data_IF_592632299961
#
_entry.id   IF_592632299961
#
_cell.length_a   1.000
_cell.length_b   1.000
_cell.length_c   1.000
_cell.angle_alpha   90.00
_cell.angle_beta   90.00
_cell.angle_gamma   90.00
#
_symmetry.space_group_name_H-M   'P 1'
#
loop_
_entity.id
_entity.type
_entity.pdbx_description
1 polymer ?
#
# COMPACT_ATOMS: atom_id res chain seq x y z
N UNK A 1 -50.33 0.30 29.22
CA UNK A 1 -49.20 1.01 30.05
C UNK A 1 -48.10 0.76 28.97
N UNK A 2 -47.43 1.72 28.54
CA UNK A 2 -46.29 1.48 27.37
C UNK A 2 -45.07 2.05 27.79
N UNK A 3 -44.61 0.58 28.24
CA UNK A 3 -42.82 1.06 28.63
C UNK A 3 -42.07 2.58 27.74
N UNK A 4 -41.46 2.88 28.66
CA UNK A 4 -40.51 3.84 27.79
C UNK A 4 -39.55 3.22 27.67
N UNK A 5 -38.89 3.18 26.12
CA UNK A 5 -37.31 3.19 26.20
C UNK A 5 -36.23 4.02 26.43
N UNK A 6 -35.67 3.51 27.08
CA UNK A 6 -34.52 4.16 27.87
C UNK A 6 -33.24 3.91 27.02
N UNK A 7 -32.64 2.78 26.48
CA UNK A 7 -31.81 2.48 25.64
C UNK A 7 -32.05 1.45 24.54
N UNK A 8 -31.51 1.22 23.56
CA UNK A 8 -31.52 0.22 22.26
C UNK A 8 -30.31 0.01 22.22
N UNK A 9 -30.78 -1.68 22.07
CA UNK A 9 -28.97 -2.53 22.10
C UNK A 9 -28.75 -2.02 20.34
N UNK A 10 -27.22 -2.08 20.34
CA UNK A 10 -26.87 -1.79 18.96
C UNK A 10 -25.80 -3.38 19.06
N UNK A 11 -25.39 -3.56 17.88
CA UNK A 11 -24.32 -4.33 17.31
C UNK A 11 -22.88 -3.86 18.26
N UNK A 12 -21.79 -4.03 19.08
CA UNK A 12 -21.00 -3.74 19.67
C UNK A 12 -19.64 -3.17 18.26
N UNK A 13 -19.66 -4.30 17.10
CA UNK A 13 -19.18 -3.99 15.74
C UNK A 13 -19.69 -2.86 15.27
N UNK A 14 -20.81 -2.88 15.02
CA UNK A 14 -21.42 -1.80 14.07
C UNK A 14 -21.42 -0.42 15.01
N UNK A 15 -21.46 -0.49 16.33
CA UNK A 15 -20.57 0.90 17.09
C UNK A 15 -19.58 1.23 16.87
N UNK A 16 -18.51 0.41 16.96
CA UNK A 16 -16.97 0.86 16.37
C UNK A 16 -16.63 1.20 15.36
N UNK A 17 -17.45 0.42 14.15
CA UNK A 17 -17.15 1.10 12.84
C UNK A 17 -18.24 2.09 12.51
N UNK A 18 -19.22 2.22 13.04
CA UNK A 18 -19.81 3.20 12.75
C UNK A 18 -19.44 4.78 13.13
N UNK A 19 -18.67 4.96 14.98
CA UNK A 19 -17.85 5.90 14.99
C UNK A 19 -16.58 6.18 14.09
N UNK A 20 -15.99 5.17 13.83
CA UNK A 20 -14.88 5.09 12.90
C UNK A 20 -15.33 6.24 11.45
N UNK A 21 -16.11 5.80 11.07
CA UNK A 21 -16.72 6.26 9.85
C UNK A 21 -17.45 7.56 10.12
N UNK A 22 -17.54 8.44 11.00
CA UNK A 22 -18.11 9.41 11.59
C UNK A 22 -16.94 10.39 12.57
N UNK A 23 -15.76 9.59 12.47
CA UNK A 23 -14.44 10.58 12.86
C UNK A 23 -13.54 10.54 11.56
N UNK A 24 -14.16 9.89 10.61
CA UNK A 24 -13.76 10.06 8.77
C UNK A 24 -14.49 10.93 8.38
N UNK A 25 -15.34 11.34 8.95
CA UNK A 25 -16.63 12.47 8.58
C UNK A 25 -17.45 11.92 7.30
N UNK A 26 -17.76 10.45 7.55
CA UNK A 26 -18.93 9.82 6.79
C UNK A 26 -20.25 9.82 7.75
N UNK A 27 -21.02 9.64 7.10
CA UNK A 27 -22.25 9.20 7.63
C UNK A 27 -23.14 8.18 6.84
N UNK A 28 -23.32 7.09 7.93
CA UNK A 28 -23.64 5.73 7.51
C UNK A 28 -25.08 5.29 7.38
N UNK A 29 -25.28 5.25 6.12
CA UNK A 29 -27.34 5.42 6.10
C UNK A 29 -27.53 3.53 5.62
N UNK A 30 -28.43 3.24 6.19
CA UNK A 30 -28.64 1.56 5.36
C UNK A 30 -29.66 1.64 5.26
N UNK A 31 -29.79 1.12 3.89
CA UNK A 31 -30.75 1.04 2.64
C UNK A 31 -30.87 -0.30 2.20
N UNK A 32 -32.22 -1.06 1.82
CA UNK A 32 -32.39 -2.11 1.22
C UNK A 32 -31.80 -2.14 -0.51
N UNK A 33 -31.73 -1.03 -1.05
CA UNK A 33 -32.31 -0.67 -2.65
C UNK A 33 -30.40 -0.44 -3.30
N UNK A 34 -29.61 -0.85 -2.43
CA UNK A 34 -27.97 -0.80 -2.64
C UNK A 34 -26.98 -1.85 -1.73
N UNK A 35 -26.06 -2.30 -1.95
CA UNK A 35 -24.96 -3.18 -1.84
C UNK A 35 -24.31 -1.91 -0.67
N UNK A 36 -23.29 -1.24 -1.32
CA UNK A 36 -22.22 -0.37 -1.12
C UNK A 36 -22.30 0.86 -1.83
N UNK A 37 -22.23 2.29 -1.78
CA UNK A 37 -22.21 3.13 -2.21
C UNK A 37 -21.72 4.83 -1.54
N UNK A 38 -20.95 5.48 -2.17
CA UNK A 38 -20.66 7.19 -1.33
C UNK A 38 -21.17 8.13 -2.66
N UNK A 39 -21.60 8.94 -2.08
CA UNK A 39 -22.04 10.11 -3.24
C UNK A 39 -21.26 11.24 -3.46
N UNK A 40 -20.13 10.75 -2.74
CA UNK A 40 -18.73 11.88 -2.30
C UNK A 40 -18.96 13.46 -2.00
N UNK A 41 -20.04 12.76 -1.30
CA UNK A 41 -20.45 14.46 -0.25
C UNK A 41 -20.68 13.43 1.49
N UNK A 42 -19.54 12.35 1.90
CA UNK A 42 -19.62 12.48 3.24
C UNK A 42 -20.80 11.47 3.46
N UNK A 43 -21.42 11.09 2.74
CA UNK A 43 -22.55 9.89 2.82
C UNK A 43 -22.09 8.24 2.47
N UNK A 44 -21.70 7.24 3.10
CA UNK A 44 -21.94 5.92 3.02
C UNK A 44 -23.15 5.29 3.00
N UNK A 45 -24.07 4.65 1.79
CA UNK A 45 -24.97 3.92 1.80
C UNK A 45 -24.54 2.42 1.87
N UNK A 46 -24.82 1.71 2.95
CA UNK A 46 -24.13 -0.03 3.33
C UNK A 46 -25.93 -0.37 3.12
N UNK A 47 -25.58 -1.85 2.19
CA UNK A 47 -27.30 -2.54 2.47
C UNK A 47 -27.86 -3.26 3.94
N UNK A 48 -29.26 -2.67 4.01
CA UNK A 48 -29.43 -3.52 5.05
C UNK A 48 -29.57 -5.15 4.91
N UNK A 49 -29.97 -5.74 6.29
CA UNK A 49 -29.55 -6.90 6.66
C UNK A 49 -30.06 -7.94 5.60
N UNK A 50 -31.82 -7.40 4.86
CA UNK A 50 -31.89 -8.34 4.45
C UNK A 50 -31.37 -8.38 2.44
N UNK A 51 -30.70 -7.55 2.49
CA UNK A 51 -29.48 -7.05 0.86
C UNK A 51 -28.23 -7.59 1.36
N UNK A 52 -27.95 -7.73 2.23
CA UNK A 52 -26.53 -8.53 2.55
C UNK A 52 -26.23 -10.05 2.70
N UNK A 53 -25.18 -10.37 2.35
CA UNK A 53 -24.65 -11.68 2.50
C UNK A 53 -24.82 -12.62 4.33
N UNK A 54 -25.46 -13.08 4.57
CA UNK A 54 -25.86 -14.15 5.76
C UNK A 54 -24.62 -14.18 6.59
N UNK A 55 -22.96 -13.69 6.22
CA UNK A 55 -21.71 -14.01 6.72
C UNK A 55 -21.42 -12.00 6.39
N UNK A 56 -22.10 -11.03 5.79
CA UNK A 56 -21.39 -10.14 6.21
C UNK A 56 -21.99 -9.19 7.32
N UNK A 57 -21.25 -8.06 7.39
CA UNK A 57 -21.20 -7.60 8.87
C UNK A 57 -21.35 -6.35 8.41
N UNK A 58 -21.76 -4.78 9.22
CA UNK A 58 -21.70 -4.01 8.69
C UNK A 58 -19.90 -3.22 9.37
N UNK A 59 -19.86 -3.83 10.18
CA UNK A 59 -18.15 -3.46 10.19
C UNK A 59 -17.33 -3.87 8.97
N UNK A 60 -17.62 -5.14 8.21
CA UNK A 60 -16.80 -5.59 7.03
C UNK A 60 -16.76 -4.93 6.11
N UNK A 61 -18.39 -4.63 5.64
CA UNK A 61 -18.48 -3.12 4.59
C UNK A 61 -17.78 -1.84 5.07
N UNK A 62 -18.40 -1.55 6.09
CA UNK A 62 -17.56 0.04 6.19
C UNK A 62 -16.07 -0.48 5.99
N UNK A 63 -14.96 -0.93 6.68
CA UNK A 63 -14.21 -1.65 6.40
C UNK A 63 -13.20 -1.46 5.00
N UNK A 64 -14.36 -2.20 4.27
CA UNK A 64 -13.80 -2.54 2.66
C UNK A 64 -14.50 -1.04 2.14
N UNK A 65 -14.78 -0.18 2.25
CA UNK A 65 -14.99 0.83 1.97
C UNK A 65 -14.22 2.05 1.68
N UNK A 66 -13.46 2.00 3.43
CA UNK A 66 -12.68 2.78 3.66
C UNK A 66 -10.78 2.27 3.07
N UNK A 67 -11.34 1.06 2.93
CA UNK A 67 -10.10 0.45 1.82
C UNK A 67 -9.89 0.98 0.61
N UNK A 68 -10.95 0.95 -0.29
CA UNK A 68 -11.33 1.55 -1.59
C UNK A 68 -11.22 2.82 -1.43
N UNK A 69 -11.20 3.56 -0.33
CA UNK A 69 -11.22 5.42 -0.41
C UNK A 69 -9.57 5.42 -0.51
N UNK A 70 -8.89 4.80 0.31
CA UNK A 70 -7.19 4.58 0.58
C UNK A 70 -6.80 3.89 -0.33
N UNK A 71 -7.42 3.26 -1.57
CA UNK A 71 -6.41 2.42 -2.85
C UNK A 71 -7.14 4.18 -3.78
N UNK A 72 -7.69 4.48 -3.62
CA UNK A 72 -8.50 5.63 -4.82
C UNK A 72 -7.59 6.82 -4.55
N UNK A 73 -7.16 7.00 -3.21
CA UNK A 73 -6.09 7.89 -2.89
C UNK A 73 -7.11 9.18 -2.39
N UNK A 74 -6.98 10.08 -1.67
CA UNK A 74 -7.58 11.01 -0.69
C UNK A 74 -8.47 11.83 -1.35
N UNK A 75 -8.61 12.55 -2.64
CA UNK A 75 -9.14 13.38 -3.52
C UNK A 75 -9.96 12.75 -3.76
N UNK A 76 -10.31 10.97 -3.60
CA UNK A 76 -11.89 10.50 -4.12
C UNK A 76 -12.68 10.07 -3.27
N UNK A 77 -12.37 11.29 -2.14
CA UNK A 77 -13.49 11.30 -1.39
C UNK A 77 -14.89 12.19 -2.05
N UNK A 78 -14.25 12.63 -2.27
CA UNK A 78 -15.12 14.11 -3.21
C UNK A 78 -16.09 13.70 -4.66
N UNK A 79 -15.63 12.52 -5.21
CA UNK A 79 -16.04 11.65 -6.05
C UNK A 79 -17.28 10.19 -5.37
N UNK A 80 -18.45 10.24 -6.49
CA UNK A 80 -18.96 8.87 -6.41
C UNK A 80 -18.19 7.82 -6.18
N UNK A 81 -18.91 6.77 -5.33
CA UNK A 81 -18.12 5.65 -5.36
C UNK A 81 -16.90 5.57 -5.42
N UNK A 82 -16.22 6.31 -4.89
CA UNK A 82 -14.50 7.08 -5.31
C UNK A 82 -14.12 6.80 -6.32
N UNK A 83 -14.87 7.11 -7.28
CA UNK A 83 -14.41 7.39 -8.49
C UNK A 83 -13.85 5.92 -9.39
N UNK A 84 -14.35 5.46 -8.62
CA UNK A 84 -14.56 3.66 -9.24
C UNK A 84 -15.77 3.70 -10.28
N UNK A 85 -15.42 3.02 -11.88
CA UNK A 85 -16.26 2.37 -12.44
C UNK A 85 -17.03 0.67 -11.77
N UNK A 86 -17.94 0.91 -11.30
CA UNK A 86 -18.87 -0.26 -10.66
C UNK A 86 -19.81 -1.19 -11.63
N UNK A 87 -19.81 -0.71 -12.84
CA UNK A 87 -20.39 -1.55 -14.17
C UNK A 87 -19.87 -1.91 -14.64
N UNK A 88 -18.28 -1.65 -15.03
CA UNK A 88 -17.62 -2.47 -16.16
C UNK A 88 -16.31 -3.16 -15.13
N UNK A 89 -15.24 -4.07 -16.14
CA UNK A 89 -14.20 -4.48 -15.39
C UNK A 89 -12.87 -3.27 -15.35
N UNK A 90 -13.20 -2.55 -15.88
CA UNK A 90 -12.31 -1.17 -15.83
C UNK A 90 -11.35 -1.26 -14.49
N UNK A 91 -11.99 -0.96 -13.36
CA UNK A 91 -11.34 -0.76 -11.95
C UNK A 91 -11.84 -2.01 -11.62
N UNK A 92 -11.54 -3.32 -11.75
CA UNK A 92 -11.57 -4.73 -11.18
C UNK A 92 -10.14 -4.38 -10.83
N UNK A 93 -8.74 -4.06 -11.19
CA UNK A 93 -7.40 -4.02 -10.65
C UNK A 93 -7.44 -3.00 -9.03
N UNK A 94 -8.95 -2.13 -9.07
CA UNK A 94 -8.68 -1.77 -8.07
C UNK A 94 -9.52 -2.01 -6.54
N UNK A 95 -10.07 -3.09 -6.99
CA UNK A 95 -10.89 -4.39 -5.83
C UNK A 95 -9.77 -5.09 -5.75
N UNK A 96 -8.95 -5.65 -6.64
CA UNK A 96 -7.67 -6.22 -5.85
C UNK A 96 -6.64 -5.96 -4.71
N UNK A 97 -6.74 -4.08 -5.38
CA UNK A 97 -5.69 -3.85 -4.59
C UNK A 97 -6.36 -3.36 -3.09
N UNK A 98 -7.72 -3.52 -2.80
CA UNK A 98 -8.53 -3.15 -1.92
C UNK A 98 -8.64 -4.15 -0.43
N UNK A 99 -8.64 -5.49 -1.85
CA UNK A 99 -8.75 -6.56 -0.82
C UNK A 99 -7.02 -7.29 0.03
N UNK A 100 -6.42 -6.83 -1.44
CA UNK A 100 -4.60 -6.99 -0.96
C UNK A 100 -4.61 -6.01 0.87
N UNK A 101 -5.11 -4.98 0.16
CA UNK A 101 -4.54 -3.58 1.54
C UNK A 101 -5.63 -4.53 2.59
N UNK A 102 -6.91 -4.52 2.27
CA UNK A 102 -7.90 -5.10 3.91
C UNK A 102 -7.18 -6.23 4.18
N UNK A 103 -7.20 -7.72 3.45
CA UNK A 103 -6.28 -8.59 4.15
C UNK A 103 -4.44 -8.06 5.10
N UNK A 104 -4.15 -7.44 4.13
CA UNK A 104 -2.85 -6.86 5.13
C UNK A 104 -2.99 -6.33 6.50
N UNK A 105 -3.53 -5.18 6.16
CA UNK A 105 -4.11 -4.32 7.59
C UNK A 105 -5.04 -5.61 8.66
N UNK A 106 -5.98 -6.09 8.07
CA UNK A 106 -6.63 -6.49 8.96
C UNK A 106 -5.49 -7.94 9.46
N UNK A 107 -4.60 -8.75 9.01
CA UNK A 107 -3.85 -9.41 9.66
C UNK A 107 -2.68 -8.92 10.79
N UNK A 108 -2.75 -7.81 10.57
CA UNK A 108 -2.06 -7.22 11.62
C UNK A 108 -2.99 -7.52 13.23
N UNK A 109 -4.05 -7.99 13.03
CA UNK A 109 -5.05 -7.85 14.48
C UNK A 109 -5.63 -9.34 14.39
N UNK A 110 -4.90 -10.36 13.33
CA UNK A 110 -5.81 -11.89 13.30
C UNK A 110 -7.06 -12.04 12.78
N UNK A 111 -7.32 -10.94 12.17
CA UNK A 111 -8.65 -10.46 11.68
C UNK A 111 -8.82 -10.78 10.19
N UNK A 112 -7.80 -11.62 9.35
CA UNK A 112 -7.91 -11.75 8.38
C UNK A 112 -9.38 -12.41 7.62
N UNK A 113 -9.22 -13.77 8.20
CA UNK A 113 -10.30 -14.49 7.86
C UNK A 113 -12.11 -13.80 8.05
N UNK A 114 -11.62 -12.89 9.65
CA UNK A 114 -12.81 -12.63 9.93
C UNK A 114 -13.36 -11.38 9.20
N UNK A 115 -12.88 -10.38 8.03
CA UNK A 115 -12.60 -9.44 7.37
C UNK A 115 -12.38 -10.02 6.23
N UNK A 116 -12.37 -11.48 5.82
CA UNK A 116 -12.78 -11.83 3.96
C UNK A 116 -14.05 -11.25 3.54
N UNK A 117 -14.07 -10.93 2.13
CA UNK A 117 -15.16 -10.82 1.58
C UNK A 117 -16.01 -11.86 1.42
N UNK A 118 -16.99 -12.02 1.36
CA UNK A 118 -18.14 -12.61 1.00
C UNK A 118 -18.90 -12.57 -0.62
N UNK A 119 -18.79 -11.76 -1.40
CA UNK A 119 -18.89 -12.03 -2.95
C UNK A 119 -17.88 -12.79 -3.81
N UNK A 120 -18.67 -13.07 -4.66
CA UNK A 120 -17.43 -13.88 -5.98
C UNK A 120 -15.97 -13.19 -5.94
N UNK A 121 -15.54 -11.91 -5.05
CA UNK A 121 -14.17 -12.07 -5.20
C UNK A 121 -13.50 -12.55 -3.83
N UNK A 122 -14.15 -13.32 -3.55
CA UNK A 122 -13.69 -14.51 -2.39
C UNK A 122 -12.91 -15.77 -3.12
N UNK A 123 -12.82 -15.98 -4.10
CA UNK A 123 -12.14 -16.89 -5.07
C UNK A 123 -10.59 -16.19 -4.96
N UNK A 124 -10.62 -14.55 -5.44
CA UNK A 124 -9.57 -13.94 -5.47
C UNK A 124 -8.63 -13.77 -3.62
N UNK A 125 -9.51 -13.82 -3.11
CA UNK A 125 -9.10 -13.41 -1.49
C UNK A 125 -8.67 -14.74 -0.97
N UNK A 126 -8.87 -15.82 -1.57
CA UNK A 126 -8.58 -17.64 -0.88
C UNK A 126 -7.25 -17.75 -1.96
N UNK A 127 -7.41 -17.02 -3.09
CA UNK A 127 -5.96 -17.61 -3.76
C UNK A 127 -4.66 -16.41 -2.97
N UNK A 128 -4.79 -15.15 -2.71
CA UNK A 128 -3.80 -15.11 -2.12
C UNK A 128 -2.93 -15.51 -1.49
N UNK A 129 -1.57 -15.13 -1.29
CA UNK A 129 -0.25 -16.15 -1.11
C UNK A 129 -0.40 -15.43 -0.05
N UNK A 130 0.47 -15.98 1.07
CA UNK A 130 0.25 -15.69 2.82
C UNK A 130 1.11 -14.34 2.58
N UNK A 131 2.01 -13.47 1.71
CA UNK A 131 2.10 -11.96 1.94
C UNK A 131 1.41 -11.80 0.28
N UNK A 132 0.13 -11.04 0.93
CA UNK A 132 -0.62 -10.60 -0.22
C UNK A 132 -0.06 -9.66 -1.06
N UNK A 133 1.07 -8.78 -0.40
CA UNK A 133 2.24 -7.59 -1.49
C UNK A 133 2.95 -8.23 -2.18
N UNK A 134 3.35 -9.43 -2.11
CA UNK A 134 4.95 -10.40 -2.20
C UNK A 134 4.83 -9.73 -4.30
N UNK A 135 4.05 -9.68 -5.01
CA UNK A 135 4.01 -9.60 -6.27
C UNK A 135 4.22 -8.12 -6.74
N UNK A 136 5.65 -7.02 -6.50
CA UNK A 136 5.94 -5.61 -6.81
C UNK A 136 5.46 -5.44 -7.76
N UNK A 137 5.52 -5.96 -8.73
CA UNK A 137 5.15 -5.78 -10.20
C UNK A 137 3.96 -6.01 -10.64
N UNK A 138 2.91 -5.94 -9.69
CA UNK A 138 1.57 -6.01 -9.88
C UNK A 138 0.72 -4.67 -9.28
N UNK A 139 0.05 -4.15 -10.21
CA UNK A 139 -0.30 -2.82 -10.21
C UNK A 139 -0.90 -2.79 -9.24
N UNK A 140 -1.50 -3.63 -8.61
CA UNK A 140 -2.67 -3.72 -7.59
C UNK A 140 -1.90 -3.97 -6.06
N UNK A 141 -1.08 -4.63 -6.15
CA UNK A 141 0.13 -4.36 -5.53
C UNK A 141 0.23 -3.37 -4.97
N UNK A 142 1.14 -2.90 -6.08
CA UNK A 142 1.88 -1.08 -6.06
C UNK A 142 1.06 -0.05 -5.33
N UNK A 143 -0.33 -0.08 -5.58
CA UNK A 143 -1.80 0.60 -5.36
C UNK A 143 -2.05 0.24 -3.94
N UNK A 144 -2.11 -1.04 -3.13
CA UNK A 144 -2.48 -1.66 -2.17
C UNK A 144 -0.76 -1.04 -0.85
N UNK A 145 0.58 -0.71 -1.50
CA UNK A 145 1.66 -0.15 -0.64
C UNK A 145 1.43 0.98 -0.54
N UNK A 146 0.66 1.69 -1.44
CA UNK A 146 0.78 3.05 -1.41
C UNK A 146 -0.54 3.42 -0.46
N UNK A 147 -1.45 2.82 -0.16
CA UNK A 147 -2.56 3.14 0.11
C UNK A 147 -2.21 2.40 1.71
N UNK A 148 -1.18 1.58 2.19
CA UNK A 148 -1.06 0.94 3.12
C UNK A 148 -0.05 2.39 4.15
N UNK A 149 0.67 3.23 3.40
CA UNK A 149 1.15 4.16 3.23
C UNK A 149 0.54 5.49 3.68
N UNK A 150 -0.76 5.87 3.19
CA UNK A 150 -1.90 6.76 3.84
C UNK A 150 -2.49 6.27 4.66
N UNK A 151 -3.14 4.61 5.02
CA UNK A 151 -3.53 4.21 6.38
C UNK A 151 -2.71 4.93 7.77
N UNK A 152 -1.54 4.88 7.37
CA UNK A 152 -0.71 4.94 8.41
C UNK A 152 -0.59 6.85 8.59
N UNK A 153 -1.15 7.54 8.53
CA UNK A 153 -1.54 8.75 8.08
C UNK A 153 -2.82 9.59 8.86
N UNK A 154 -2.59 10.47 9.82
CA UNK A 154 -3.58 10.91 9.83
C UNK A 154 -4.85 11.71 8.65
N UNK A 155 -5.61 11.37 8.93
CA UNK A 155 -6.75 11.15 9.95
C UNK A 155 -7.17 9.49 10.00
N UNK A 156 -6.39 8.51 9.47
CA UNK A 156 -6.48 7.17 9.23
C UNK A 156 -6.15 6.21 10.18
N UNK A 157 -5.06 6.66 10.67
CA UNK A 157 -3.71 6.06 11.44
C UNK A 157 -4.83 5.73 12.52
N UNK A 158 -5.30 6.66 13.74
CA UNK A 158 -5.78 7.06 14.68
C UNK A 158 -7.13 5.47 14.62
N UNK A 159 -8.27 6.37 13.53
CA UNK A 159 -9.44 5.63 13.44
C UNK A 159 -9.25 4.13 12.96
N UNK A 160 -8.84 3.98 12.52
CA UNK A 160 -8.80 2.72 11.92
C UNK A 160 -7.91 1.56 12.69
N UNK A 161 -6.87 2.34 13.68
CA UNK A 161 -5.81 1.40 14.33
C UNK A 161 -6.86 1.30 15.64
N UNK A 162 -7.59 2.01 16.19
CA UNK A 162 -8.76 1.69 17.16
C UNK A 162 -9.78 0.86 16.91
N UNK A 163 -10.41 0.95 15.75
CA UNK A 163 -11.29 0.19 15.03
C UNK A 163 -10.72 -1.22 15.19
N UNK A 164 -9.63 -1.83 15.04
CA UNK A 164 -9.24 -2.64 14.07
C UNK A 164 -8.86 -3.75 15.19
N UNK A 165 -7.88 -2.43 16.61
CA UNK A 165 -7.69 -3.12 17.77
C UNK A 165 -9.44 -3.35 18.67
N UNK A 166 -10.29 -2.84 18.51
CA UNK A 166 -11.32 -2.86 19.12
C UNK A 166 -12.38 -4.18 18.55
N UNK A 167 -12.48 -4.36 17.48
CA UNK A 167 -12.70 -5.38 16.64
C UNK A 167 -12.01 -6.54 17.47
N UNK A 168 -10.69 -6.84 17.01
CA UNK A 168 -9.93 -8.19 17.68
C UNK A 168 -10.32 -8.01 19.16
N UNK A 169 -10.51 -7.16 19.87
CA UNK A 169 -10.69 -7.35 21.61
C UNK A 169 -12.02 -7.94 21.09
N UNK A 170 -13.13 -7.76 20.59
CA UNK A 170 -14.49 -8.02 20.61
C UNK A 170 -14.56 -9.78 20.21
N UNK A 171 -13.96 -9.84 19.05
CA UNK A 171 -13.98 -10.83 18.32
C UNK A 171 -13.19 -11.97 19.42
N UNK A 172 -11.98 -11.56 20.00
CA UNK A 172 -11.40 -12.92 20.82
C UNK A 172 -11.81 -13.46 21.86
N UNK A 173 -13.15 -11.91 22.40
CA UNK A 173 -14.12 -11.98 23.77
C UNK A 173 -14.84 -13.19 23.26
N UNK A 174 -15.47 -13.42 22.33
CA UNK A 174 -16.43 -13.81 21.56
C UNK A 174 -16.29 -15.17 21.12
N UNK A 175 -15.25 -15.55 20.55
CA UNK A 175 -14.54 -16.72 19.86
C UNK A 175 -14.86 -18.07 20.68
N UNK A 176 -14.43 -17.98 22.24
CA UNK A 176 -14.71 -19.41 23.24
C UNK A 176 -16.53 -19.65 23.19
N UNK A 177 -17.20 -18.81 22.82
CA UNK A 177 -18.77 -19.13 22.44
C UNK A 177 -19.15 -19.15 20.60
N UNK A 178 -18.40 -18.86 20.21
CA UNK A 178 -18.86 -19.02 18.77
C UNK A 178 -19.04 -20.42 18.49
N UNK A 179 -20.21 -19.91 17.63
CA UNK A 179 -20.52 -21.33 16.68
C UNK A 179 -19.11 -21.81 15.61
N UNK A 180 -19.40 -23.38 15.48
CA UNK A 180 -18.69 -23.90 14.80
C UNK A 180 -18.34 -22.66 13.35
N UNK A 181 -19.71 -22.83 12.84
CA UNK A 181 -19.46 -21.71 11.51
C UNK A 181 -19.40 -20.20 11.71
N UNK A 182 -19.27 -19.94 12.32
CA UNK A 182 -18.89 -18.32 13.45
C UNK A 182 -17.88 -17.96 12.64
N UNK A 183 -17.52 -16.58 12.16
CA UNK A 183 -16.26 -15.77 11.96
C UNK A 183 -15.22 -15.93 12.61
N UNK A 184 -16.12 -15.41 13.82
CA UNK A 184 -15.19 -15.25 15.21
C UNK A 184 -14.23 -16.73 15.61
N UNK A 185 -14.84 -17.50 14.99
CA UNK A 185 -14.17 -18.93 15.73
C UNK A 185 -12.77 -19.22 15.02
N UNK A 186 -12.05 -19.34 16.30
CA UNK A 186 -10.53 -19.82 15.55
C UNK A 186 -9.48 -17.97 15.74
N UNK A 187 -10.36 -17.18 15.42
CA UNK A 187 -9.66 -15.84 15.82
C UNK A 187 -8.45 -15.66 16.76
N UNK A 188 -6.70 -15.81 16.38
CA UNK A 188 -5.73 -15.42 17.47
C UNK A 188 -5.26 -14.13 17.04
N UNK A 189 -4.59 -13.32 17.67
CA UNK A 189 -4.46 -12.29 17.59
C UNK A 189 -2.98 -12.50 17.92
N UNK A 190 -1.39 -12.07 16.53
CA UNK A 190 -0.31 -12.66 16.31
C UNK A 190 0.26 -11.79 17.52
N UNK A 191 1.51 -12.72 18.36
CA UNK A 191 2.23 -12.20 19.11
C UNK A 191 3.08 -10.93 18.13
N UNK A 192 3.27 -9.67 19.10
CA UNK A 192 4.24 -8.25 18.33
C UNK A 192 5.07 -9.35 17.96
N UNK A 193 6.17 -8.83 16.98
CA UNK A 193 7.22 -8.79 16.68
C UNK A 193 8.75 -8.59 17.78
N UNK A 194 9.47 -8.62 18.11
CA UNK A 194 10.37 -8.72 18.98
C UNK A 194 10.80 -7.09 18.91
N UNK A 195 10.60 -6.52 18.04
CA UNK A 195 10.81 -4.65 18.13
C UNK A 195 9.84 -3.55 18.05
N UNK A 196 8.51 -4.21 18.72
CA UNK A 196 7.17 -3.66 18.67
C UNK A 196 6.34 -3.32 17.15
N UNK A 197 6.97 -3.75 16.43
CA UNK A 197 6.12 -3.83 15.20
C UNK A 197 5.00 -5.25 14.90
N UNK A 198 3.94 -5.14 14.16
CA UNK A 198 3.18 -6.37 13.85
C UNK A 198 4.12 -7.54 13.63
N UNK A 199 3.76 -8.53 14.11
CA UNK A 199 3.95 -9.30 13.09
C UNK A 199 4.29 -9.71 12.00
N UNK A 200 5.28 -10.50 10.96
CA UNK A 200 4.66 -10.93 9.60
C UNK A 200 4.11 -12.14 9.19
N UNK A 201 3.50 -12.08 8.21
CA UNK A 201 2.64 -13.20 7.65
C UNK A 201 3.11 -14.09 7.48
N UNK A 202 4.80 -14.72 7.20
CA UNK A 202 5.24 -15.59 6.57
C UNK A 202 6.43 -16.13 7.30
N UNK A 203 6.55 -17.48 7.91
CA UNK A 203 6.94 -17.81 9.21
C UNK A 203 8.04 -18.37 8.58
N UNK A 204 8.35 -18.12 7.32
CA UNK A 204 9.72 -18.38 6.63
C UNK A 204 10.63 -17.37 6.46
N UNK A 205 10.25 -16.36 6.54
CA UNK A 205 11.07 -14.89 6.80
C UNK A 205 11.96 -14.72 8.06
N UNK A 206 13.35 -14.21 8.45
CA UNK A 206 14.12 -13.70 9.13
C UNK A 206 14.17 -12.54 9.05
N UNK A 207 14.21 -11.69 10.21
CA UNK A 207 15.06 -10.37 10.71
C UNK A 207 16.53 -10.19 9.47
N UNK A 208 17.43 -11.77 9.72
CA UNK A 208 18.35 -11.22 8.85
C UNK A 208 18.65 -11.17 7.15
N UNK A 209 17.54 -11.90 6.64
CA UNK A 209 16.79 -11.59 5.42
C UNK A 209 16.63 -10.36 4.91
N UNK A 210 16.03 -9.35 5.71
CA UNK A 210 15.53 -8.12 5.28
C UNK A 210 16.10 -7.00 4.80
N UNK A 211 15.46 -6.16 3.43
CA UNK A 211 16.33 -5.46 2.84
C UNK A 211 16.75 -4.13 4.04
N UNK A 212 15.76 -3.94 5.03
CA UNK A 212 16.03 -3.12 6.25
C UNK A 212 17.25 -2.79 7.15
N UNK A 213 17.50 -4.45 7.29
CA UNK A 213 18.82 -4.69 8.20
C UNK A 213 20.27 -4.72 7.82
N UNK A 214 21.08 -3.50 8.71
CA UNK A 214 22.19 -3.07 8.24
C UNK A 214 23.31 -3.91 9.46
N UNK A 215 24.11 -3.39 9.35
CA UNK A 215 25.34 -3.69 9.98
C UNK A 215 26.33 -2.07 11.10
N UNK A 216 25.69 -1.75 12.02
CA UNK A 216 26.68 -1.00 12.91
C UNK A 216 27.56 -1.31 14.12
N UNK A 217 28.91 -1.49 13.62
CA UNK A 217 29.85 -1.98 14.05
C UNK A 217 29.58 -3.39 14.58
N UNK A 218 29.62 -4.20 13.44
CA UNK A 218 29.67 -5.62 13.73
C UNK A 218 28.01 -6.38 14.49
N UNK A 219 26.82 -5.24 14.80
CA UNK A 219 25.53 -5.14 15.36
C UNK A 219 24.58 -5.45 14.47
N UNK A 220 23.54 -5.91 13.88
CA UNK A 220 22.28 -6.00 13.21
C UNK A 220 21.61 -5.09 13.97
N UNK A 221 21.05 -4.10 13.22
CA UNK A 221 20.16 -3.15 13.73
C UNK A 221 19.01 -3.12 12.43
N UNK A 222 17.71 -2.97 12.66
CA UNK A 222 16.68 -2.23 11.58
C UNK A 222 16.46 -0.90 11.28
N UNK A 223 16.60 -0.32 10.06
CA UNK A 223 16.36 0.95 10.08
C UNK A 223 15.18 1.36 9.85
N UNK A 224 14.10 0.86 9.85
CA UNK A 224 12.21 1.27 10.76
C UNK A 224 12.25 1.22 11.46
N UNK A 225 12.70 0.94 12.82
CA UNK A 225 12.52 0.90 14.45
C UNK A 225 14.14 1.96 14.62
N UNK A 226 14.89 2.13 14.20
CA UNK A 226 16.26 2.14 14.54
C UNK A 226 16.69 1.06 15.61
N UNK A 227 16.51 0.24 16.09
CA UNK A 227 16.50 -0.72 16.90
C UNK A 227 17.64 -1.99 16.26
N UNK A 228 18.42 -2.40 18.01
CA UNK A 228 19.10 -3.68 17.31
C UNK A 228 18.48 -4.79 16.95
N UNK A 229 18.34 -5.37 16.76
CA UNK A 229 17.90 -6.72 15.76
C UNK A 229 18.56 -7.99 15.67
N UNK A 230 18.06 -9.18 16.66
CA UNK A 230 18.51 -10.41 16.40
C UNK A 230 18.41 -11.37 14.70
N UNK A 231 19.05 -10.98 13.89
CA UNK A 231 18.97 -11.81 12.34
C UNK A 231 17.99 -13.14 12.31
N UNK A 232 18.29 -14.07 13.30
CA UNK A 232 16.75 -15.39 13.35
C UNK A 232 15.30 -14.87 13.84
N UNK A 233 15.19 -13.44 14.58
CA UNK A 233 14.02 -13.05 14.75
C UNK A 233 13.19 -13.48 13.38
N UNK A 234 12.03 -13.55 13.34
CA UNK A 234 10.99 -13.76 12.31
C UNK A 234 10.68 -12.63 11.57
N UNK A 235 10.23 -12.57 10.58
CA UNK A 235 10.03 -11.54 9.84
C UNK A 235 8.52 -10.42 10.52
N UNK A 236 9.29 -9.04 10.56
CA UNK A 236 8.13 -8.10 11.20
C UNK A 236 7.28 -8.47 9.63
N UNK A 237 6.07 -7.95 9.62
CA UNK A 237 4.75 -7.53 8.70
C UNK A 237 5.57 -6.34 7.45
N UNK A 238 6.55 -5.47 7.82
CA UNK A 238 7.39 -4.74 6.99
C UNK A 238 8.78 -5.18 6.65
N UNK A 239 8.41 -6.64 6.92
CA UNK A 239 10.31 -7.51 5.83
C UNK A 239 9.55 -7.29 4.19
N UNK A 240 11.04 -6.66 3.94
CA UNK A 240 11.23 -6.70 2.78
C UNK A 240 12.43 -7.94 2.23
N UNK A 241 11.88 -8.45 1.00
CA UNK A 241 13.31 -9.72 0.64
C UNK A 241 14.63 -8.41 -0.08
N UNK A 242 15.26 -9.30 -0.08
CA UNK A 242 16.84 -8.88 -0.93
C UNK A 242 16.32 -8.32 -2.16
N UNK A 243 16.58 -6.40 -2.42
CA UNK A 243 16.45 -5.59 -3.08
C UNK A 243 17.14 -6.71 -4.69
N UNK A 244 16.08 -5.75 -5.92
CA UNK A 244 16.60 -6.61 -7.37
C UNK A 244 16.04 -5.02 -7.74
N UNK A 245 16.80 -4.24 -8.43
CA UNK A 245 16.88 -3.16 -9.20
C UNK A 245 16.01 -3.71 -10.50
N UNK A 246 16.66 -4.45 -11.28
CA UNK A 246 15.43 -4.97 -12.27
C UNK A 246 13.88 -5.08 -11.77
N UNK A 247 13.78 -5.45 -10.85
CA UNK A 247 12.47 -5.64 -10.46
C UNK A 247 12.15 -4.14 -9.99
N UNK A 248 12.81 -3.09 -9.28
CA UNK A 248 12.01 -2.13 -8.83
C UNK A 248 12.47 -0.69 -9.17
N UNK A 249 13.37 -0.95 -10.02
CA UNK A 249 13.77 0.78 -10.82
C UNK A 249 13.67 1.81 -9.93
N UNK A 250 13.45 1.78 -9.14
CA UNK A 250 12.45 2.87 -7.77
C UNK A 250 13.52 4.10 -7.98
N UNK A 251 14.72 4.14 -7.69
CA UNK A 251 15.82 5.38 -8.30
C UNK A 251 16.27 6.42 -9.47
N UNK A 252 15.50 5.35 -10.26
CA UNK A 252 15.50 5.86 -11.77
C UNK A 252 14.07 6.35 -12.40
N UNK A 253 13.06 5.74 -11.38
CA UNK A 253 11.48 6.11 -11.89
C UNK A 253 11.19 7.66 -11.29
N UNK A 254 10.01 7.77 -10.72
CA UNK A 254 9.43 9.11 -10.12
C UNK A 254 9.74 9.82 -8.25
N UNK A 255 10.91 8.65 -7.85
CA UNK A 255 11.15 9.19 -6.55
C UNK A 255 12.32 10.28 -6.73
N UNK A 256 13.13 10.87 -7.67
CA UNK A 256 13.36 12.01 -7.69
C UNK A 256 13.47 12.55 -8.99
N UNK A 257 13.22 14.07 -8.57
CA UNK A 257 13.06 14.82 -10.13
C UNK A 257 14.02 15.18 -10.56
N UNK A 258 15.57 15.10 -10.18
CA UNK A 258 16.83 15.36 -11.15
C UNK A 258 17.54 14.36 -10.27
N UNK A 259 18.78 14.15 -11.43
CA UNK A 259 19.86 13.05 -11.03
C UNK A 259 21.30 13.98 -11.79
N UNK A 260 21.98 15.20 -11.00
CA UNK A 260 23.15 15.45 -11.02
C UNK A 260 23.99 15.32 -11.85
N UNK A 261 24.42 15.71 -12.91
CA UNK A 261 25.30 15.07 -14.16
C UNK A 261 26.31 16.27 -13.88
N UNK A 262 28.19 15.58 -13.19
CA UNK A 262 29.14 16.50 -12.95
C UNK A 262 29.47 17.21 -14.30
N UNK A 263 30.32 18.59 -14.50
CA UNK A 263 30.82 18.96 -15.46
C UNK A 263 31.73 18.18 -16.39
N UNK A 264 32.26 17.18 -15.36
CA UNK A 264 33.50 16.23 -16.29
C UNK A 264 33.14 14.70 -16.30
N UNK A 265 31.64 14.50 -16.27
CA UNK A 265 30.92 13.04 -16.21
C UNK A 265 31.11 12.44 -17.75
N UNK A 266 31.56 11.22 -17.84
CA UNK A 266 31.72 10.60 -19.37
C UNK A 266 30.18 10.91 -19.58
N UNK A 267 28.96 10.76 -18.94
CA UNK A 267 28.17 10.43 -19.56
C UNK A 267 27.15 12.03 -20.55
N UNK A 268 28.08 12.81 -20.37
CA UNK A 268 28.57 13.96 -20.82
C UNK A 268 28.58 13.97 -22.69
N UNK A 269 29.83 13.25 -22.97
CA UNK A 269 30.87 12.96 -24.38
C UNK A 269 29.82 11.67 -24.65
N UNK A 270 29.48 10.48 -24.22
CA UNK A 270 28.97 9.15 -24.23
C UNK A 270 27.95 8.96 -24.60
N UNK A 271 26.62 9.62 -24.07
CA UNK A 271 25.61 9.74 -24.23
C UNK A 271 24.71 11.22 -23.94
N UNK A 272 24.98 11.89 -24.82
CA UNK A 272 24.68 13.85 -24.61
C UNK A 272 23.24 13.66 -24.98
N UNK A 273 22.70 12.68 -25.24
CA UNK A 273 21.15 13.03 -25.54
C UNK A 273 20.11 12.18 -23.93
N UNK A 274 20.66 11.83 -22.96
CA UNK A 274 20.39 11.60 -21.93
C UNK A 274 20.53 13.23 -20.93
N UNK A 275 21.12 13.75 -21.08
CA UNK A 275 21.65 15.34 -20.49
C UNK A 275 21.18 16.59 -21.19
N UNK A 276 20.69 16.89 -19.92
CA UNK A 276 20.11 18.11 -20.34
C UNK A 276 21.02 19.52 -19.23
N UNK A 277 20.75 21.03 -20.26
CA UNK A 277 21.97 22.06 -19.81
C UNK A 277 20.52 22.74 -19.31
N UNK A 278 20.42 22.83 -18.30
CA UNK A 278 19.70 23.46 -17.03
C UNK A 278 19.27 25.12 -17.46
N UNK A 279 20.89 25.79 -17.86
CA UNK A 279 21.15 27.53 -18.51
C UNK A 279 20.30 27.56 -19.57
N UNK A 280 20.34 25.87 -20.18
CA UNK A 280 19.62 26.57 -22.13
C UNK A 280 17.95 26.32 -21.64
N UNK A 281 17.79 25.95 -20.56
CA UNK A 281 16.05 25.54 -20.34
C UNK A 281 15.52 26.69 -20.01
N UNK A 282 16.33 27.87 -18.78
CA UNK A 282 15.45 28.59 -17.79
C UNK A 282 15.54 29.68 -18.36
N UNK A 283 14.78 31.06 -19.04
CA UNK A 283 14.27 32.13 -18.46
C UNK A 283 15.14 32.96 -17.37
N UNK A 284 15.71 32.20 -16.59
CA UNK A 284 16.52 32.58 -15.09
C UNK A 284 17.87 32.92 -14.84
N UNK A 285 18.01 32.88 -13.77
CA UNK A 285 19.39 33.08 -13.45
C UNK A 285 20.33 32.10 -13.81
N UNK A 286 21.15 31.71 -14.03
CA UNK A 286 22.12 30.29 -14.58
C UNK A 286 22.45 29.81 -13.41
N UNK A 287 22.09 28.72 -13.44
CA UNK A 287 22.44 27.41 -12.19
C UNK A 287 24.23 27.23 -11.94
N UNK A 288 24.49 27.31 -10.82
CA UNK A 288 25.87 27.15 -10.45
C UNK A 288 26.14 26.04 -11.43
N UNK A 289 27.58 26.04 -11.59
CA UNK A 289 28.45 24.80 -12.73
C UNK A 289 28.50 23.92 -12.13
N UNK A 290 28.36 23.53 -10.99
CA UNK A 290 27.82 21.86 -10.73
C UNK A 290 26.54 21.52 -10.58
N UNK A 291 24.95 22.30 -10.68
CA UNK A 291 23.79 22.28 -11.27
C UNK A 291 23.28 22.46 -12.55
N UNK A 292 24.46 22.37 -13.62
CA UNK A 292 24.08 22.78 -14.78
C UNK A 292 23.72 22.20 -15.55
N UNK A 293 24.10 20.60 -15.68
CA UNK A 293 23.55 19.17 -15.87
C UNK A 293 23.18 18.43 -15.39
N UNK A 294 22.01 17.52 -16.04
CA UNK A 294 21.14 16.84 -15.13
C UNK A 294 20.97 15.56 -16.42
N UNK A 295 20.51 14.06 -15.76
CA UNK A 295 19.81 13.56 -16.42
C UNK A 295 18.38 13.82 -17.15
N UNK A 296 18.26 13.96 -18.48
CA UNK A 296 16.76 14.24 -18.96
C UNK A 296 16.00 12.96 -18.50
N UNK A 297 14.16 13.34 -18.24
CA UNK A 297 13.83 13.33 -17.94
C UNK A 297 12.54 12.96 -19.10
N UNK A 298 11.53 11.74 -19.07
CA UNK A 298 10.35 11.83 -20.12
C UNK A 298 9.40 11.24 -19.47
N UNK A 299 8.30 11.47 -19.95
CA UNK A 299 6.66 11.34 -19.37
C UNK A 299 6.99 9.60 -19.82
N UNK A 300 6.11 8.77 -18.73
CA UNK A 300 6.69 7.37 -19.33
C UNK A 300 4.38 6.70 -18.64
N UNK A 301 3.83 5.86 -18.71
CA UNK A 301 3.03 5.14 -18.70
C UNK A 301 2.99 4.78 -17.01
N UNK A 302 2.85 5.39 -16.12
CA UNK A 302 3.33 5.07 -14.38
C UNK A 302 3.15 3.21 -14.59
N UNK A 303 3.25 2.71 -13.18
CA UNK A 303 2.85 1.58 -12.59
C UNK A 303 1.51 0.99 -12.46
N UNK A 304 0.35 2.41 -12.55
CA UNK A 304 -0.55 1.77 -12.74
C UNK A 304 -1.25 2.05 -14.01
N UNK A 305 -2.43 1.49 -14.01
CA UNK A 305 -3.37 1.98 -15.16
C UNK A 305 -3.64 3.12 -15.21
N UNK A 306 -3.81 3.81 -16.41
CA UNK A 306 -4.24 5.29 -16.71
C UNK A 306 -2.93 6.35 -15.45
N UNK A 307 -2.35 6.04 -15.15
CA UNK A 307 -1.27 6.89 -14.51
C UNK A 307 -0.16 7.03 -15.87
N UNK A 308 0.62 8.73 -15.32
CA UNK A 308 1.44 9.04 -16.66
C UNK A 308 2.41 9.42 -15.13
N UNK A 309 3.92 9.36 -15.34
CA UNK A 309 5.21 9.78 -14.45
C UNK A 309 6.44 10.25 -15.08
N UNK A 310 6.94 11.16 -15.14
CA UNK A 310 8.40 11.46 -15.29
C UNK A 310 9.33 10.78 -14.49
N UNK A 311 10.08 10.01 -15.41
CA UNK A 311 11.15 9.01 -14.91
C UNK A 311 12.71 9.69 -16.09
N UNK A 312 13.66 8.77 -15.30
CA UNK A 312 15.05 8.97 -15.83
C UNK A 312 14.63 8.72 -17.82
N UNK A 313 15.12 9.24 -18.67
CA UNK A 313 15.39 8.91 -19.98
C UNK A 313 15.62 7.59 -20.33
N UNK A 314 16.86 7.34 -19.46
CA UNK A 314 17.09 6.52 -20.23
C UNK A 314 17.51 4.53 -19.29
N UNK A 315 16.16 5.60 -18.99
CA UNK A 315 15.53 4.23 -17.74
C UNK A 315 14.52 3.13 -19.36
N UNK A 316 14.54 1.91 -19.42
CA UNK A 316 14.12 0.75 -20.27
C UNK A 316 13.46 0.25 -19.64
N UNK A 317 12.01 -0.34 -20.11
CA UNK A 317 11.25 -1.71 -19.13
C UNK A 317 9.91 -0.61 -18.39
N UNK A 318 9.95 -1.49 -17.65
CA UNK A 318 8.67 -0.77 -16.51
C UNK A 318 7.17 -0.75 -17.26
N UNK A 319 7.18 -1.08 -18.36
CA UNK A 319 5.37 -0.65 -18.87
C UNK A 319 4.99 -2.14 -18.53
N UNK A 320 3.36 -1.93 -18.14
CA UNK A 320 2.46 -2.85 -17.97
C UNK A 320 2.43 -4.00 -19.56
N UNK A 321 2.45 -4.92 -19.10
CA UNK A 321 1.84 -5.83 -20.19
C UNK A 321 0.84 -7.07 -19.07
N UNK A 322 0.51 -7.67 -19.75
CA UNK A 322 -0.56 -8.67 -19.51
C UNK A 322 0.13 -10.09 -18.82
N UNK A 323 -0.37 -10.39 -17.63
CA UNK A 323 -0.06 -11.66 -17.06
C UNK A 323 -0.96 -12.34 -16.43
N UNK A 324 -1.40 -13.71 -17.29
CA UNK A 324 -2.24 -14.16 -17.18
C UNK A 324 -4.06 -13.29 -17.44
N UNK A 325 -4.92 -13.31 -16.20
CA UNK A 325 -5.91 -12.36 -15.83
C UNK A 325 -5.47 -10.84 -15.60
N UNK A 326 -4.22 -11.13 -15.23
CA UNK A 326 -3.98 -9.71 -14.55
C UNK A 326 -2.71 -8.79 -15.43
N UNK A 327 -1.85 -8.00 -14.39
CA UNK A 327 -1.42 -7.37 -15.26
C UNK A 327 0.14 -7.35 -14.17
N UNK A 328 1.56 -6.95 -15.31
CA UNK A 328 2.52 -6.67 -14.48
C UNK A 328 3.66 -5.82 -15.25
N UNK A 329 4.55 -5.21 -14.52
CA UNK A 329 5.53 -4.44 -15.01
C UNK A 329 6.70 -5.16 -15.96
N UNK A 330 7.06 -4.67 -17.09
CA UNK A 330 8.17 -5.30 -18.00
C UNK A 330 9.63 -4.75 -16.59
N UNK A 331 10.63 -5.93 -16.80
CA UNK A 331 11.85 -5.37 -15.84
C UNK A 331 12.90 -4.37 -16.40
N UNK A 332 13.05 -3.88 -15.19
CA UNK A 332 13.76 -2.17 -15.36
C UNK A 332 15.06 -2.09 -15.87
N UNK A 333 15.51 -1.64 -16.85
CA UNK A 333 16.98 -1.40 -17.29
C UNK A 333 17.89 -0.21 -17.35
N UNK A 334 18.88 0.35 -17.10
CA UNK A 334 19.51 1.36 -17.46
C UNK A 334 20.04 1.32 -18.88
N UNK A 335 19.82 2.20 -20.15
CA UNK A 335 20.18 2.40 -21.29
C UNK A 335 21.67 2.38 -21.30
N UNK A 336 22.01 3.46 -20.29
CA UNK A 336 23.73 4.06 -20.20
C UNK A 336 24.12 3.18 -19.53
N UNK A 337 23.97 2.03 -18.64
CA UNK A 337 24.87 1.25 -17.84
C UNK A 337 26.25 1.83 -17.28
N UNK A 338 26.78 1.36 -18.46
CA UNK A 338 27.92 1.73 -17.79
C UNK A 338 28.72 2.64 -18.11
N UNK A 339 27.92 4.22 -18.72
CA UNK A 339 28.17 4.85 -18.45
C UNK A 339 27.42 6.13 -17.82
N UNK A 340 26.82 5.70 -16.65
CA UNK A 340 26.00 6.30 -16.01
C UNK A 340 26.75 7.41 -15.04
N UNK A 341 26.02 8.39 -14.85
CA UNK A 341 26.89 9.50 -14.15
C UNK A 341 27.30 8.92 -12.24
N UNK A 342 28.29 9.70 -12.11
CA UNK A 342 28.77 9.05 -10.84
C UNK A 342 27.80 9.20 -9.86
N UNK A 343 26.62 9.89 -9.69
CA UNK A 343 25.71 10.12 -9.05
C UNK A 343 24.98 8.65 -8.77
N UNK A 344 24.74 7.94 -10.09
CA UNK A 344 23.83 6.74 -9.77
C UNK A 344 25.10 5.55 -10.32
N UNK A 345 26.31 5.72 -10.31
CA UNK A 345 27.28 4.43 -9.56
C UNK A 345 27.30 4.64 -8.03
N UNK A 346 27.67 5.80 -7.57
CA UNK A 346 27.67 5.39 -6.16
C UNK A 346 26.83 5.07 -5.76
N UNK A 347 25.54 5.19 -6.03
CA UNK A 347 24.28 5.05 -5.40
C UNK A 347 24.18 3.19 -5.02
N UNK A 348 24.25 3.13 -3.60
CA UNK A 348 24.48 2.19 -3.05
C UNK A 348 22.61 1.21 -2.52
N UNK A 349 23.00 -0.29 -3.52
CA UNK A 349 21.69 -0.83 -2.98
C UNK A 349 21.51 -1.39 -1.60
N UNK A 350 20.37 -1.11 -0.94
CA UNK A 350 20.30 -0.88 0.32
C UNK A 350 20.34 0.31 0.96
N UNK A 351 21.03 1.32 0.82
CA UNK A 351 21.04 2.32 1.27
C UNK A 351 19.94 3.32 1.59
N UNK A 352 20.02 4.13 2.75
CA UNK A 352 19.01 4.72 2.94
C UNK A 352 18.31 5.64 2.22
N UNK A 353 18.78 5.90 0.74
CA UNK A 353 18.37 6.83 -0.05
C UNK A 353 17.48 5.40 -1.04
N UNK A 354 18.26 4.58 -1.82
CA UNK A 354 16.98 3.80 -1.88
C UNK A 354 16.09 2.90 -1.43
N UNK A 355 15.83 2.55 -0.11
CA UNK A 355 14.87 2.33 0.71
C UNK A 355 13.92 4.03 0.70
N UNK A 356 14.41 5.23 0.73
CA UNK A 356 13.90 6.20 0.47
C UNK A 356 13.26 6.21 -1.12
N UNK A 357 13.50 6.15 -1.62
CA UNK A 357 13.25 5.62 -2.99
C UNK A 357 11.96 5.26 -3.50
N UNK A 358 12.61 3.90 -3.06
CA UNK A 358 11.29 2.72 -2.88
C UNK A 358 10.12 2.70 -2.34
N UNK A 359 9.95 3.57 -0.81
CA UNK A 359 8.89 4.41 -0.32
C UNK A 359 8.12 5.35 -1.12
N UNK A 360 8.55 6.18 -1.94
CA UNK A 360 8.01 7.02 -2.64
C UNK A 360 7.71 6.68 -4.19
N UNK A 361 8.00 5.82 -4.45
CA UNK A 361 7.03 5.29 -5.65
C UNK A 361 6.56 3.90 -5.58
N UNK A 362 5.67 3.77 -4.06
CA UNK A 362 4.84 2.66 -3.70
C UNK A 362 5.66 1.06 -3.54
N UNK A 363 6.69 0.88 -3.35
CA UNK A 363 7.47 -0.41 -3.00
C UNK A 363 7.78 -0.95 -1.83
N UNK A 364 7.55 -0.27 -0.66
CA UNK A 364 8.64 -0.36 0.51
C UNK A 364 7.33 -0.12 1.44
N UNK A 365 7.49 -0.79 2.63
CA UNK A 365 6.76 -0.67 3.70
C UNK A 365 6.48 0.12 5.22
N UNK A 366 7.89 0.28 4.97
CA UNK A 366 7.97 1.48 5.87
C UNK A 366 9.23 2.93 6.00
#
# INVERSE_FOLDING_TARGET
MTRTIGARYVDPLAEVWLATAARLGLTVERRPDAYAATDGRGRLVIGSDDTLDVDDSLAQMIFHELCHWLVSGLASRAEPDWGLDNITTRDAWREHATLRLQRTIAGRYGLDRFFAPTTDYRVFWDALPADPLADRGDPSVVAAIRALALAERPPFAPALGDALAATAAIVAAAAPFAAPDSLARGTTVPPPHPTGLPAGVDDGRRCGGCAWRHDVRGRARCRQVEAAIDPTWPGCERFEPALDCQTCGACCREAYHAVRVGPRDPVRTAAPDYVVDRAALEDGPRPPAAERYQLARRPHPGPLPGQEVDRCAALTGGALVARGDGLTTTGYACAIYDVRPATCRDFTLGSAHCLTARRRVGLSLG
#
